data_IF_821386795500
#
_entry.id   IF_821386795500
#
_cell.length_a   1.000
_cell.length_b   1.000
_cell.length_c   1.000
_cell.angle_alpha   90.00
_cell.angle_beta   90.00
_cell.angle_gamma   90.00
#
_symmetry.space_group_name_H-M   'P 1'
#
loop_
_entity.id
_entity.type
_entity.pdbx_description
1 polymer ?
#
# COMPACT_ATOMS: atom_id res chain seq x y z
N UNK A 1 10.56 -7.86 -16.84
CA UNK A 1 9.50 -8.26 -16.43
C UNK A 1 8.40 -7.66 -16.99
N UNK A 2 7.54 -8.36 -17.47
CA UNK A 2 5.85 -7.39 -16.86
C UNK A 2 5.23 -7.25 -15.82
N UNK A 3 4.33 -6.13 -15.83
CA UNK A 3 3.52 -6.05 -15.01
C UNK A 3 2.49 -7.21 -14.24
N UNK A 4 2.16 -7.80 -15.06
CA UNK A 4 1.85 -9.17 -14.78
C UNK A 4 2.43 -10.42 -14.04
N UNK A 5 3.83 -10.69 -14.60
CA UNK A 5 4.66 -11.66 -14.05
C UNK A 5 4.89 -11.03 -12.35
N UNK A 6 4.93 -9.97 -12.29
CA UNK A 6 5.25 -8.90 -10.85
C UNK A 6 3.96 -9.15 -9.78
N UNK A 7 2.81 -9.20 -10.58
CA UNK A 7 1.54 -9.20 -9.72
C UNK A 7 1.49 -11.18 -9.25
N UNK A 8 2.00 -11.64 -10.17
CA UNK A 8 1.47 -13.53 -10.28
C UNK A 8 2.78 -13.93 -9.46
N UNK A 9 3.96 -13.14 -9.42
CA UNK A 9 4.80 -13.91 -8.17
C UNK A 9 4.19 -13.45 -7.14
N UNK A 10 3.83 -12.69 -6.93
CA UNK A 10 3.43 -12.05 -5.39
C UNK A 10 2.11 -12.96 -5.28
N UNK A 11 1.17 -13.11 -5.48
CA UNK A 11 -0.39 -14.52 -5.54
C UNK A 11 -0.05 -15.58 -5.80
N UNK A 12 1.24 -16.10 -6.30
CA UNK A 12 1.55 -16.96 -5.92
C UNK A 12 1.96 -17.73 -5.12
N UNK A 13 3.18 -16.44 -4.25
CA UNK A 13 3.80 -16.81 -3.08
C UNK A 13 2.01 -16.26 -1.75
N UNK A 14 1.75 -16.39 -1.83
CA UNK A 14 0.35 -15.84 -0.97
C UNK A 14 -0.29 -17.02 -1.33
N UNK A 15 -0.50 -17.71 -2.24
CA UNK A 15 -0.90 -19.02 -1.97
C UNK A 15 -0.42 -20.23 -1.41
N UNK A 16 1.26 -19.85 -1.39
CA UNK A 16 2.26 -20.89 -0.85
C UNK A 16 1.94 -20.40 1.13
N UNK A 17 1.95 -18.86 1.06
CA UNK A 17 2.20 -18.50 2.66
C UNK A 17 0.23 -18.13 2.85
N UNK A 18 -0.05 -18.98 2.84
CA UNK A 18 -2.15 -18.68 3.23
C UNK A 18 -1.94 -18.24 4.99
N UNK A 19 -1.13 -18.25 5.93
CA UNK A 19 -1.11 -17.62 6.89
C UNK A 19 -1.19 -16.08 6.89
N UNK A 20 -0.19 -15.44 5.71
CA UNK A 20 0.77 -14.21 5.81
C UNK A 20 1.74 -13.71 6.32
N UNK A 21 2.25 -15.30 7.26
CA UNK A 21 3.60 -14.99 8.01
C UNK A 21 4.87 -14.18 7.39
N UNK A 22 5.07 -13.50 7.51
CA UNK A 22 6.30 -12.05 6.47
C UNK A 22 7.38 -13.06 6.61
N UNK A 23 7.71 -13.90 7.50
CA UNK A 23 9.36 -14.72 7.39
C UNK A 23 9.05 -16.05 6.18
N UNK A 24 8.19 -16.49 6.41
CA UNK A 24 7.67 -17.37 5.15
C UNK A 24 7.30 -16.51 3.54
N UNK A 25 6.41 -15.42 3.26
CA UNK A 25 6.52 -15.17 2.44
C UNK A 25 8.15 -14.24 1.69
N UNK A 26 8.73 -13.79 2.86
CA UNK A 26 9.77 -13.20 2.41
C UNK A 26 10.56 -14.93 1.73
N UNK A 27 10.67 -15.71 2.64
CA UNK A 27 11.69 -16.59 2.22
C UNK A 27 11.27 -17.47 1.02
N UNK A 28 9.58 -17.34 0.75
CA UNK A 28 9.14 -18.09 -0.55
C UNK A 28 8.84 -16.74 -1.82
N UNK A 29 8.85 -16.00 -1.77
CA UNK A 29 9.60 -14.43 -2.46
C UNK A 29 10.41 -14.41 -2.69
N UNK A 30 11.51 -14.60 -2.41
CA UNK A 30 13.58 -14.64 -2.33
C UNK A 30 13.60 -16.04 -3.05
N UNK A 31 13.05 -17.16 -3.17
CA UNK A 31 13.42 -18.30 -4.02
C UNK A 31 13.03 -18.62 -5.14
N UNK A 32 11.42 -17.54 -5.73
CA UNK A 32 11.03 -17.39 -6.79
C UNK A 32 12.14 -16.50 -7.31
N UNK A 33 12.05 -15.27 -7.07
CA UNK A 33 13.37 -14.26 -7.62
C UNK A 33 14.43 -14.81 -7.53
N UNK A 34 15.22 -15.64 -7.17
CA UNK A 34 16.13 -17.01 -7.32
C UNK A 34 16.25 -17.26 -8.60
N UNK A 35 15.23 -17.69 -9.06
CA UNK A 35 14.78 -18.64 -10.41
C UNK A 35 14.54 -17.69 -11.67
N UNK A 36 14.56 -16.49 -11.54
CA UNK A 36 14.72 -15.46 -12.31
C UNK A 36 16.23 -15.07 -13.01
N UNK A 37 15.68 -14.32 -14.42
CA UNK A 37 17.19 -13.55 -14.74
C UNK A 37 17.41 -12.60 -13.87
N UNK A 38 18.60 -12.05 -14.16
CA UNK A 38 19.13 -10.73 -13.35
C UNK A 38 18.29 -9.87 -13.72
N UNK A 39 18.28 -9.50 -14.96
CA UNK A 39 17.25 -9.00 -15.61
C UNK A 39 15.59 -7.99 -14.78
N UNK A 40 15.23 -9.39 -14.75
CA UNK A 40 13.47 -10.00 -14.53
C UNK A 40 13.72 -9.08 -12.70
N UNK A 41 15.11 -10.07 -12.05
CA UNK A 41 15.15 -9.51 -10.61
C UNK A 41 15.11 -7.73 -10.76
N UNK A 42 15.68 -7.35 -11.76
CA UNK A 42 16.14 -6.00 -11.18
C UNK A 42 14.61 -4.83 -11.55
N UNK A 43 14.28 -5.47 -12.71
CA UNK A 43 12.73 -5.04 -13.19
C UNK A 43 11.88 -5.49 -12.12
N UNK A 44 11.70 -6.63 -11.36
CA UNK A 44 10.68 -6.34 -10.23
C UNK A 44 10.93 -5.52 -8.87
N UNK A 45 11.84 -5.71 -8.92
CA UNK A 45 12.58 -4.04 -8.38
C UNK A 45 11.84 -2.84 -8.57
N UNK A 46 12.47 -2.56 -9.74
CA UNK A 46 11.78 -1.50 -10.02
C UNK A 46 9.93 -1.07 -10.78
N UNK A 47 9.63 -2.52 -10.65
CA UNK A 47 7.75 -2.25 -10.74
C UNK A 47 7.23 -2.32 -9.03
N UNK A 48 8.09 -2.58 -8.54
CA UNK A 48 8.34 -2.30 -6.76
C UNK A 48 8.02 -1.19 -6.16
N UNK A 49 9.02 -0.70 -6.51
CA UNK A 49 9.19 1.31 -6.76
C UNK A 49 7.95 2.12 -7.50
N UNK A 50 7.61 1.56 -8.25
CA UNK A 50 6.33 2.54 -9.38
C UNK A 50 5.63 2.05 -8.31
N UNK A 51 4.75 0.69 -8.14
CA UNK A 51 3.87 0.68 -7.05
C UNK A 51 3.93 1.52 -5.74
N UNK A 52 5.07 1.81 -4.79
CA UNK A 52 5.45 2.39 -4.41
C UNK A 52 5.30 3.66 -4.15
N UNK A 53 5.73 3.95 -5.20
CA UNK A 53 5.41 6.15 -5.10
C UNK A 53 4.17 6.13 -5.28
N UNK A 54 3.36 5.04 -6.54
CA UNK A 54 1.95 5.31 -6.40
C UNK A 54 1.11 5.75 -5.56
N UNK A 55 1.53 4.79 -4.06
CA UNK A 55 0.55 4.54 -2.75
C UNK A 55 1.21 5.21 -1.65
N UNK A 56 2.12 6.75 -2.20
CA UNK A 56 2.99 7.48 -1.06
C UNK A 56 1.90 8.55 -1.23
N UNK A 57 1.05 8.71 -0.47
CA UNK A 57 -0.23 9.42 -0.24
C UNK A 57 -0.72 9.97 0.92
N UNK A 58 -0.94 10.48 1.04
CA UNK A 58 -1.70 11.27 2.18
C UNK A 58 -2.76 10.89 2.98
N UNK A 59 -3.43 10.16 2.34
CA UNK A 59 -5.07 9.54 2.33
C UNK A 59 -4.58 7.74 3.16
N UNK A 60 -3.53 7.52 1.97
CA UNK A 60 -3.32 6.10 2.23
C UNK A 60 -2.20 6.04 3.80
N UNK A 61 -1.24 7.14 4.03
CA UNK A 61 -0.81 7.23 5.19
C UNK A 61 -1.98 7.61 6.69
N UNK A 62 -2.73 8.30 6.23
CA UNK A 62 -3.50 8.71 7.35
C UNK A 62 -4.54 7.17 7.68
N UNK A 63 -4.74 6.43 6.60
CA UNK A 63 -5.99 4.94 6.79
C UNK A 63 -4.77 4.22 7.66
N UNK A 64 -3.12 3.88 7.27
CA UNK A 64 -2.01 3.51 7.84
C UNK A 64 -2.14 3.15 9.47
N UNK A 65 -2.22 4.94 9.81
CA UNK A 65 -1.75 5.18 11.24
C UNK A 65 -3.27 5.18 11.89
N UNK A 66 -4.50 5.31 11.02
CA UNK A 66 -5.67 4.90 11.92
C UNK A 66 -5.82 3.19 11.83
N UNK A 67 -4.97 2.45 11.43
CA UNK A 67 -4.99 0.81 11.30
C UNK A 67 -3.96 0.10 12.13
N UNK A 68 -2.82 1.54 12.85
CA UNK A 68 -2.20 1.25 13.94
C UNK A 68 -0.47 0.97 13.34
N UNK A 69 -0.27 1.72 12.18
CA UNK A 69 0.79 1.45 10.97
C UNK A 69 1.88 2.66 12.51
N UNK A 70 2.73 2.66 12.29
CA UNK A 70 3.75 3.98 13.05
C UNK A 70 3.60 5.09 12.28
N UNK A 71 3.49 5.79 13.03
CA UNK A 71 2.93 7.87 11.99
C UNK A 71 4.06 8.14 11.95
N UNK A 72 5.09 8.07 10.63
CA UNK A 72 6.38 8.40 10.31
C UNK A 72 6.22 7.62 8.80
N UNK A 73 7.05 8.50 7.84
CA UNK A 73 7.02 8.28 6.51
C UNK A 73 7.80 7.16 6.45
N UNK A 74 8.38 6.34 7.20
CA UNK A 74 9.26 5.09 7.66
C UNK A 74 8.13 4.38 7.23
N UNK A 75 7.12 4.08 8.54
CA UNK A 75 6.29 3.44 8.65
C UNK A 75 5.08 3.08 7.58
N UNK A 76 4.69 4.38 6.89
CA UNK A 76 3.93 4.52 5.67
C UNK A 76 5.09 3.42 4.75
N UNK A 77 6.09 3.53 4.44
CA UNK A 77 6.74 2.86 3.23
C UNK A 77 6.89 1.64 3.64
N UNK A 78 6.84 1.02 5.18
CA UNK A 78 6.87 -0.10 5.65
C UNK A 78 5.30 -0.63 5.11
N UNK A 79 4.50 0.20 5.35
CA UNK A 79 2.90 0.07 5.19
C UNK A 79 2.41 -0.79 3.72
N UNK A 80 3.47 0.43 3.17
CA UNK A 80 2.84 0.28 1.25
C UNK A 80 3.34 -1.43 1.14
N UNK A 81 4.93 -1.17 1.29
CA UNK A 81 5.24 -2.67 1.36
C UNK A 81 4.58 -3.94 1.78
N UNK A 82 4.08 -3.60 2.62
CA UNK A 82 2.97 -4.84 3.24
C UNK A 82 1.52 -4.95 2.11
N UNK A 83 0.83 -3.50 2.13
CA UNK A 83 0.38 -3.79 0.95
C UNK A 83 0.43 -4.46 -0.55
N UNK A 84 2.05 -4.18 -1.06
CA UNK A 84 2.03 -4.75 -2.25
C UNK A 84 2.06 -6.19 -1.79
N UNK A 85 2.66 -6.60 -1.24
CA UNK A 85 2.79 -8.14 -0.78
C UNK A 85 1.33 -9.13 -0.58
N UNK A 86 -0.14 -8.33 -0.22
CA UNK A 86 -1.16 -8.34 -0.30
C UNK A 86 -1.68 -9.11 -1.47
N UNK A 87 -1.18 -8.39 -2.54
CA UNK A 87 -1.60 -8.95 -4.03
C UNK A 87 -2.50 -7.61 -4.64
N UNK A 88 -2.75 -7.78 -5.97
CA UNK A 88 -2.78 -6.50 -6.59
C UNK A 88 -4.16 -6.46 -6.50
N UNK A 89 -5.04 -7.26 -6.25
CA UNK A 89 -6.00 -6.73 -5.89
C UNK A 89 -6.69 -6.01 -4.59
N UNK A 90 -5.74 -6.38 -3.97
CA UNK A 90 -6.03 -5.56 -2.72
C UNK A 90 -5.21 -4.28 -2.73
N UNK A 91 -4.03 -4.28 -3.30
CA UNK A 91 -3.03 -3.45 -3.75
C UNK A 91 -4.06 -2.18 -4.30
N UNK A 92 -3.94 -2.53 -6.19
CA UNK A 92 -5.32 -1.16 -6.59
C UNK A 92 -6.61 -1.10 -5.90
N UNK A 93 -7.38 -2.08 -4.83
CA UNK A 93 -8.44 -1.27 -4.24
C UNK A 93 -8.20 0.00 -3.04
N UNK A 94 -7.37 -0.55 -2.66
CA UNK A 94 -6.61 0.37 -1.82
C UNK A 94 -5.94 1.58 -1.86
N UNK A 95 -5.39 1.80 -3.31
CA UNK A 95 -4.82 3.14 -3.80
C UNK A 95 -6.13 3.90 -4.27
N UNK A 96 -7.28 3.61 -4.74
CA UNK A 96 -8.67 3.68 -5.05
C UNK A 96 -9.40 4.12 -4.22
N UNK A 97 -9.44 3.54 -2.95
CA UNK A 97 -10.26 3.92 -1.72
C UNK A 97 -9.38 2.96 -0.47
N UNK A 98 -9.00 3.83 0.57
CA UNK A 98 -7.74 2.93 1.46
C UNK A 98 -9.40 2.66 2.59
N UNK A 99 -10.43 3.19 2.63
CA UNK A 99 -11.49 2.64 3.62
C UNK A 99 -11.79 0.94 3.01
N UNK A 100 -11.53 0.44 2.09
CA UNK A 100 -11.11 -0.54 1.49
C UNK A 100 -10.31 -2.07 2.48
N UNK A 101 -9.57 -1.25 2.77
CA UNK A 101 -8.50 -1.97 4.01
C UNK A 101 -9.26 -2.84 5.39
N UNK A 102 -10.02 -1.98 5.76
CA UNK A 102 -10.99 -2.30 6.88
C UNK A 102 -11.43 -3.73 7.35
N UNK A 103 -11.14 -4.56 6.23
CA UNK A 103 -11.12 -5.84 6.83
C UNK A 103 -9.96 -6.94 6.43
N UNK A 104 -8.63 -6.17 5.99
CA UNK A 104 -8.11 -6.87 5.12
C UNK A 104 -7.34 -7.45 5.53
N UNK A 105 -6.74 -6.67 6.94
CA UNK A 105 -5.50 -7.53 8.34
C UNK A 105 -6.66 -8.38 8.75
N UNK A 106 -6.08 -9.99 8.96
CA UNK A 106 -6.44 -10.63 10.36
C UNK A 106 -5.84 -9.81 11.39
N UNK A 107 -6.84 -10.34 12.45
CA UNK A 107 -6.47 -10.20 14.03
C UNK A 107 -5.16 -10.42 14.14
N UNK A 108 -4.30 -9.40 14.92
CA UNK A 108 -3.21 -9.48 15.12
C UNK A 108 -1.93 -9.73 14.18
N UNK A 109 -2.22 -9.21 13.15
CA UNK A 109 -1.54 -9.11 12.00
C UNK A 109 -0.88 -7.85 11.93
N UNK A 110 0.46 -8.25 11.97
CA UNK A 110 0.95 -7.11 11.62
C UNK A 110 0.97 -5.93 10.51
N UNK A 111 0.73 -4.86 10.14
CA UNK A 111 0.73 -4.54 8.83
C UNK A 111 2.05 -3.52 8.37
N UNK A 112 2.79 -3.75 8.60
CA UNK A 112 3.87 -2.99 8.39
C UNK A 112 5.10 -4.14 7.96
N UNK A 113 5.60 -4.37 6.98
CA UNK A 113 6.53 -4.99 6.42
C UNK A 113 7.77 -4.93 5.52
N UNK A 114 8.65 -3.78 6.32
CA UNK A 114 9.84 -3.23 5.57
C UNK A 114 10.67 -3.96 4.88
N UNK A 115 11.01 -5.51 5.07
CA UNK A 115 11.56 -6.59 5.01
C UNK A 115 11.24 -6.90 3.23
N UNK A 116 10.05 -6.78 2.41
CA UNK A 116 9.52 -6.84 1.21
C UNK A 116 10.46 -6.29 0.31
N UNK A 117 10.31 -5.28 0.98
CA UNK A 117 11.10 -4.10 0.34
C UNK A 117 12.63 -4.39 -0.04
N UNK A 118 12.87 -5.54 0.59
CA UNK A 118 13.99 -5.86 -0.19
C UNK A 118 14.39 -7.51 -0.45
N UNK A 119 13.22 -7.81 -1.02
CA UNK A 119 13.27 -9.04 -1.95
C UNK A 119 14.28 -9.33 -3.00
N UNK A 120 13.99 -8.18 -3.92
CA UNK A 120 14.69 -8.30 -4.99
C UNK A 120 15.92 -8.10 -4.91
N UNK A 121 16.78 -7.14 -3.76
CA UNK A 121 18.18 -7.28 -3.06
C UNK A 121 18.52 -8.32 -2.91
N UNK A 122 17.83 -8.75 -1.75
CA UNK A 122 18.15 -10.32 -1.53
C UNK A 122 18.49 -11.42 -2.28
N UNK A 123 17.53 -11.40 -3.35
CA UNK A 123 17.58 -12.44 -3.88
C UNK A 123 18.95 -12.68 -5.41
N UNK A 124 18.84 -10.64 -5.54
CA UNK A 124 20.06 -10.52 -6.47
C UNK A 124 21.46 -10.45 -5.68
N UNK A 125 21.54 -10.15 -4.62
CA UNK A 125 23.09 -10.06 -3.98
C UNK A 125 23.38 -11.97 -3.75
N UNK A 126 22.05 -12.58 -3.59
CA UNK A 126 22.67 -13.93 -3.57
C UNK A 126 23.15 -14.53 -5.15
N UNK A 127 22.39 -14.10 -5.90
CA UNK A 127 22.33 -14.60 -7.40
C UNK A 127 23.91 -14.16 -7.82
N UNK A 128 24.33 -13.01 -7.00
CA UNK A 128 25.79 -12.74 -7.82
C UNK A 128 26.83 -12.84 -6.46
N UNK A 129 26.86 -14.12 -6.12
CA UNK A 129 27.65 -14.51 -4.73
C UNK A 129 28.06 -13.50 -3.75
N UNK A 130 27.65 -12.30 -3.73
CA UNK A 130 28.25 -10.56 -3.16
C UNK A 130 26.89 -10.70 -1.76
N UNK A 131 27.52 -11.33 -1.11
CA UNK A 131 26.94 -11.50 0.74
C UNK A 131 27.48 -10.74 1.38
N UNK A 132 27.26 -9.44 1.14
CA UNK A 132 27.59 -7.88 2.24
C UNK A 132 25.92 -7.54 2.54
N UNK A 133 25.43 -8.06 3.25
CA UNK A 133 24.34 -7.29 3.75
C UNK A 133 24.39 -6.16 4.67
N UNK A 134 25.49 -5.37 4.52
CA UNK A 134 25.61 -4.13 4.84
C UNK A 134 25.31 -2.95 3.76
N UNK A 135 26.02 -4.34 2.84
CA UNK A 135 26.05 -2.83 1.10
C UNK A 135 24.86 -2.85 0.47
N UNK A 136 23.72 -2.53 0.70
CA UNK A 136 22.48 -2.35 -0.37
C UNK A 136 22.79 -1.37 -1.88
N UNK A 137 24.41 -0.72 -1.91
CA UNK A 137 24.77 -0.33 -3.01
C UNK A 137 24.65 -1.32 -4.35
N UNK A 138 24.82 -2.47 -3.80
CA UNK A 138 24.87 -3.50 -5.46
C UNK A 138 23.93 -3.54 -6.50
N UNK A 139 22.66 -3.52 -5.76
CA UNK A 139 21.11 -3.74 -6.66
C UNK A 139 21.76 -2.13 -7.27
N UNK A 140 21.66 -1.11 -6.62
CA UNK A 140 21.34 0.05 -7.32
C UNK A 140 22.64 0.34 -8.13
N UNK A 141 23.85 -0.26 -7.87
CA UNK A 141 25.00 0.43 -9.33
C UNK A 141 24.63 -0.54 -10.04
N UNK A 142 23.63 -1.60 -9.69
CA UNK A 142 23.14 -2.52 -11.50
C UNK A 142 22.60 -1.89 -12.06
N UNK A 143 21.13 -1.14 -11.42
CA UNK A 143 20.21 -0.51 -12.28
C UNK A 143 20.81 0.87 -12.75
N UNK A 144 22.12 1.18 -12.52
CA UNK A 144 22.75 2.62 -12.89
C UNK A 144 23.37 1.93 -13.90
N UNK A 145 23.69 0.66 -14.02
CA UNK A 145 25.27 0.60 -15.11
C UNK A 145 24.40 0.74 -16.36
N UNK A 146 25.22 0.60 -17.41
CA UNK A 146 25.00 0.80 -18.60
C UNK A 146 24.43 -0.47 -19.36
N UNK A 147 24.34 -1.68 -18.37
CA UNK A 147 23.35 -2.94 -18.66
C UNK A 147 22.03 -2.77 -18.55
N UNK A 148 21.61 -2.14 -17.73
CA UNK A 148 20.41 -2.12 -17.51
C UNK A 148 19.80 -1.05 -18.65
N UNK A 149 18.20 -1.18 -19.32
CA UNK A 149 18.08 -0.10 -19.67
C UNK A 149 16.50 0.26 -19.36
N UNK A 150 16.21 0.03 -18.32
CA UNK A 150 15.59 0.18 -17.69
C UNK A 150 14.18 -0.50 -17.71
N UNK A 151 12.87 -0.04 -17.42
CA UNK A 151 11.57 -1.39 -17.32
C UNK A 151 11.05 -0.65 -19.01
N UNK A 152 10.64 -1.62 -19.27
CA UNK A 152 10.86 -1.43 -20.65
C UNK A 152 8.99 -0.59 -21.00
N UNK A 153 9.18 0.48 -21.74
CA UNK A 153 7.92 1.13 -21.86
C UNK A 153 6.69 0.76 -21.79
N UNK A 154 6.21 -0.09 -22.53
CA UNK A 154 5.46 -0.66 -22.27
C UNK A 154 4.54 -1.50 -20.93
N UNK A 155 5.41 -1.82 -19.85
CA UNK A 155 5.15 -2.12 -18.69
C UNK A 155 4.89 -0.95 -18.01
N UNK A 156 6.01 0.41 -18.29
CA UNK A 156 5.62 1.48 -17.18
C UNK A 156 4.19 1.95 -17.45
N UNK A 157 3.73 2.11 -18.72
CA UNK A 157 2.71 2.71 -19.29
C UNK A 157 1.59 1.60 -18.89
N UNK A 158 1.53 0.52 -18.62
CA UNK A 158 0.79 -0.30 -18.22
C UNK A 158 0.39 -0.59 -16.30
N UNK A 159 1.72 0.32 -16.00
CA UNK A 159 1.59 -0.03 -14.70
C UNK A 159 0.67 1.44 -14.69
N UNK A 160 1.01 2.83 -14.99
CA UNK A 160 0.75 4.30 -14.65
C UNK A 160 -1.23 3.76 -15.06
N UNK A 161 -1.03 3.36 -16.40
CA UNK A 161 -2.57 3.24 -16.82
C UNK A 161 -4.19 2.66 -16.08
N UNK A 162 -3.47 1.71 -14.87
CA UNK A 162 -4.66 1.25 -13.48
C UNK A 162 -4.28 2.06 -12.44
N UNK A 163 -3.34 3.22 -12.17
CA UNK A 163 -3.10 3.84 -11.02
C UNK A 163 -4.10 4.82 -10.83
N UNK A 164 -4.33 5.45 -9.70
CA UNK A 164 -5.92 6.45 -9.48
C UNK A 164 -5.23 7.83 -10.05
N UNK A 165 -5.91 8.53 -10.55
CA UNK A 165 -5.82 10.31 -10.99
C UNK A 165 -6.06 10.76 -10.23
N UNK A 166 -7.10 10.16 -8.91
CA UNK A 166 -7.69 11.30 -7.94
C UNK A 166 -6.81 12.01 -7.18
N UNK A 167 -7.48 13.28 -6.99
CA UNK A 167 -6.96 13.90 -5.53
C UNK A 167 -6.31 13.44 -4.75
N UNK A 168 -5.47 13.76 -3.60
CA UNK A 168 -4.67 13.58 -2.76
C UNK A 168 -5.54 14.75 -1.53
N UNK A 169 -5.11 13.94 -0.17
CA UNK A 169 -6.03 14.92 0.99
C UNK A 169 -4.24 16.07 1.46
N UNK A 170 -5.23 16.89 2.25
CA UNK A 170 -3.95 17.65 2.45
C UNK A 170 -3.75 17.11 3.59
N UNK A 171 -2.44 17.72 4.23
CA UNK A 171 -1.68 17.65 5.12
C UNK A 171 -1.55 18.68 6.15
N UNK A 172 -1.69 19.26 7.62
CA UNK A 172 -2.05 17.42 8.32
C UNK A 172 -3.78 17.22 8.46
N UNK A 173 -4.07 16.00 8.41
CA UNK A 173 -5.06 15.46 8.59
C UNK A 173 -5.48 15.00 10.24
N UNK A 174 -6.69 15.36 9.75
CA UNK A 174 -7.42 14.82 11.33
C UNK A 174 -7.99 13.72 12.27
N UNK A 175 -8.84 13.22 13.37
CA UNK A 175 -9.75 12.14 13.31
C UNK A 175 -10.69 12.64 12.86
N UNK A 176 -11.29 13.90 12.26
CA UNK A 176 -12.95 14.14 11.94
C UNK A 176 -12.65 14.03 10.67
N UNK A 177 -11.12 14.18 9.61
CA UNK A 177 -10.97 13.54 8.33
C UNK A 177 -11.26 12.36 8.32
N UNK A 178 -9.97 11.40 9.02
CA UNK A 178 -9.91 10.15 9.16
C UNK A 178 -12.09 9.42 9.32
N UNK A 179 -12.45 9.76 9.86
CA UNK A 179 -13.65 9.32 10.56
C UNK A 179 -14.77 9.57 9.38
N UNK A 180 -14.28 10.98 8.16
CA UNK A 180 -15.43 11.04 7.46
C UNK A 180 -14.44 10.53 6.06
N UNK A 181 -13.22 10.20 6.06
CA UNK A 181 -13.00 9.56 4.69
C UNK A 181 -12.93 7.98 4.77
N UNK A 182 -12.81 7.29 5.94
CA UNK A 182 -12.47 5.67 6.39
C UNK A 182 -13.35 5.43 7.48
N UNK A 183 -14.84 5.46 7.09
CA UNK A 183 -16.07 5.39 8.06
C UNK A 183 -15.67 3.86 8.60
N UNK A 184 -14.98 2.56 8.04
CA UNK A 184 -14.93 1.38 8.43
C UNK A 184 -13.64 1.10 8.61
N UNK A 185 -12.47 1.37 8.67
CA UNK A 185 -11.30 1.44 9.15
C UNK A 185 -11.51 2.39 10.86
N UNK A 186 -12.52 3.04 10.84
CA UNK A 186 -12.78 4.22 11.79
C UNK A 186 -13.20 3.60 12.75
N UNK A 187 -13.91 2.71 12.32
CA UNK A 187 -15.22 1.80 13.07
C UNK A 187 -14.50 0.80 13.50
N UNK A 188 -13.52 -0.29 13.21
CA UNK A 188 -12.81 -1.13 13.56
C UNK A 188 -11.67 -0.98 14.51
N UNK A 189 -11.29 0.15 14.51
CA UNK A 189 -10.21 0.85 15.54
C UNK A 189 -10.77 1.82 16.30
N UNK A 190 -11.90 2.11 16.29
CA UNK A 190 -12.85 2.82 17.57
C UNK A 190 -11.91 3.08 18.95
N UNK A 191 -11.85 1.84 19.68
CA UNK A 191 -11.05 1.86 20.92
C UNK A 191 -9.92 2.35 20.91
N UNK A 192 -9.29 1.76 19.82
CA UNK A 192 -7.58 2.16 19.94
C UNK A 192 -7.39 3.68 19.71
N UNK A 193 -7.86 3.98 18.57
CA UNK A 193 -8.36 5.74 18.75
C UNK A 193 -8.56 6.77 19.62
N UNK A 194 -9.74 6.41 20.23
CA UNK A 194 -10.23 7.11 21.55
C UNK A 194 -8.74 6.83 22.89
N UNK A 195 -8.24 5.97 22.32
CA UNK A 195 -7.14 5.63 23.06
C UNK A 195 -5.91 6.68 23.09
N UNK A 196 -5.76 7.17 21.77
CA UNK A 196 -4.25 7.70 21.73
C UNK A 196 -4.51 9.18 22.14
N UNK A 197 -5.27 10.13 22.69
CA UNK A 197 -5.21 10.92 23.49
C UNK A 197 -5.96 12.08 22.40
N UNK A 198 -6.00 11.91 21.28
CA UNK A 198 -6.19 13.02 20.12
C UNK A 198 -7.63 13.08 19.66
N UNK A 199 -8.63 12.97 21.29
CA UNK A 199 -9.58 13.05 20.68
C UNK A 199 -11.19 12.62 22.13
N UNK A 200 -11.23 13.62 22.72
CA UNK A 200 -11.80 13.38 24.04
C UNK A 200 -13.02 14.79 24.01
N UNK A 201 -13.13 15.77 23.14
CA UNK A 201 -13.99 16.78 22.91
C UNK A 201 -14.92 17.04 21.85
N UNK A 202 -14.74 16.21 20.57
CA UNK A 202 -15.05 16.71 19.37
C UNK A 202 -16.29 15.51 18.51
N UNK A 203 -15.93 14.37 19.22
CA UNK A 203 -16.59 13.14 18.55
C UNK A 203 -18.00 13.06 18.38
N UNK A 204 -19.00 13.82 19.57
CA UNK A 204 -19.93 14.04 19.36
C UNK A 204 -21.09 14.93 18.71
N UNK A 205 -19.94 16.04 18.07
CA UNK A 205 -20.80 17.07 17.47
C UNK A 205 -21.01 16.99 15.65
N UNK A 206 -20.16 15.36 15.38
CA UNK A 206 -20.21 15.74 14.08
C UNK A 206 -20.72 14.44 13.65
N UNK A 207 -21.15 13.40 14.60
CA UNK A 207 -22.05 12.17 14.08
C UNK A 207 -23.81 12.70 13.17
N UNK A 208 -23.83 13.78 13.19
CA UNK A 208 -25.07 14.40 12.91
C UNK A 208 -24.62 14.67 11.45
N UNK A 209 -23.54 15.18 11.24
CA UNK A 209 -23.77 15.68 9.48
C UNK A 209 -23.24 15.00 8.25
N UNK A 210 -24.01 15.60 7.20
CA UNK A 210 -23.77 15.12 5.94
C UNK A 210 -22.43 15.00 5.11
N UNK A 211 -21.13 15.23 6.28
CA UNK A 211 -19.83 15.44 6.12
C UNK A 211 -18.86 14.23 5.49
N UNK A 212 -19.76 13.10 5.68
CA UNK A 212 -19.14 11.76 5.45
C UNK A 212 -19.28 11.59 4.12
N UNK A 213 -19.71 11.55 2.95
CA UNK A 213 -20.42 11.68 1.80
C UNK A 213 -19.51 12.96 1.28
N UNK A 214 -20.19 14.22 1.39
CA UNK A 214 -19.46 15.20 0.78
C UNK A 214 -17.43 15.40 1.06
N UNK A 215 -17.29 14.70 2.02
CA UNK A 215 -15.54 14.78 2.01
C UNK A 215 -15.06 13.84 1.16
N UNK A 216 -15.82 12.72 0.83
CA UNK A 216 -15.68 11.40 0.05
C UNK A 216 -15.78 11.95 -1.81
N UNK A 217 -17.02 12.41 -1.99
CA UNK A 217 -17.66 13.21 -3.44
C UNK A 217 -16.11 13.97 -3.12
N UNK A 218 -15.62 15.11 -2.59
CA UNK A 218 -14.70 15.79 -2.69
C UNK A 218 -13.24 15.32 -3.14
N UNK A 219 -12.99 14.27 -3.10
CA UNK A 219 -11.68 13.59 -3.33
C UNK A 219 -11.97 12.69 -4.06
N UNK A 220 -12.86 12.37 -4.40
CA UNK A 220 -13.00 11.11 -5.87
C UNK A 220 -13.49 10.21 -5.42
N UNK A 221 -13.54 9.37 -4.14
CA UNK A 221 -14.07 8.42 -3.66
C UNK A 221 -15.19 7.78 -3.64
N UNK A 222 -15.89 9.05 -4.01
CA UNK A 222 -17.68 8.44 -4.07
C UNK A 222 -18.18 8.95 -5.05
N UNK A 223 -18.91 8.33 -6.19
CA UNK A 223 -19.26 9.04 -7.47
C UNK A 223 -20.45 9.91 -6.74
N UNK A 224 -20.73 10.91 -7.69
CA UNK A 224 -21.55 12.19 -7.11
C UNK A 224 -22.62 11.49 -7.27
N UNK A 225 -23.34 10.73 -8.07
CA UNK A 225 -24.85 10.18 -8.73
C UNK A 225 -25.06 9.13 -7.34
N UNK A 226 -23.91 9.00 -6.53
CA UNK A 226 -24.18 8.22 -5.07
C UNK A 226 -25.04 8.92 -4.12
N UNK A 227 -23.93 9.94 -4.37
CA UNK A 227 -24.54 10.87 -2.98
C UNK A 227 -25.94 11.39 -3.64
N UNK A 228 -26.58 11.74 -4.26
CA UNK A 228 -28.16 11.85 -4.87
C UNK A 228 -28.91 11.13 -4.03
N UNK A 229 -28.38 9.98 -4.16
CA UNK A 229 -29.60 8.14 -4.21
C UNK A 229 -29.69 8.11 -2.92
N UNK A 230 -28.81 8.84 -2.00
CA UNK A 230 -29.08 8.60 -0.17
C UNK A 230 -29.80 9.89 0.12
N UNK A 231 -30.30 10.99 -0.57
CA UNK A 231 -31.04 12.44 0.35
C UNK A 231 -32.36 11.98 0.51
N UNK A 232 -32.72 11.73 1.23
CA UNK A 232 -34.32 11.69 1.23
C UNK A 232 -34.98 13.08 1.07
N UNK A 233 -35.47 12.74 0.01
CA UNK A 233 -36.41 14.10 -0.54
C UNK A 233 -37.59 14.42 0.76
N UNK A 234 -37.23 15.38 1.27
CA UNK A 234 -38.52 16.07 2.02
C UNK A 234 -38.39 15.13 3.71
N UNK A 235 -38.17 16.40 4.96
CA UNK A 235 -38.91 16.80 6.00
C UNK A 235 -38.81 18.36 5.68
#
# INVERSE_FOLDING_TARGET
MKKEDFWNLIDETNQLCPTHDQESIMAVATDKLLKLSVKDILDFHMIQQEYLGAAYRNDLHAASEAMGATPSYDGLQAFIYWLISRGKEVFINAVNDPDTLADVPKAGEKIEFRSFGFAAYTAYSMKMDRIDPENMSDIYSALNSLDYDGLAPETWEAIHSELPTRPDITTPYSLDTIRCLFPNIYQKNADRLKNTGLYKEQVDKLLASECIIHARVGIGLCPKEEYFAGTPENI
#
